data_IF_059994512438
#
_entry.id   IF_059994512438
#
_cell.length_a   1.000
_cell.length_b   1.000
_cell.length_c   1.000
_cell.angle_alpha   90.00
_cell.angle_beta   90.00
_cell.angle_gamma   90.00
#
_symmetry.space_group_name_H-M   'P 1'
#
loop_
_entity.id
_entity.type
_entity.pdbx_description
1 polymer ?
#
# COMPACT_ATOMS: atom_id res chain seq x y z
N UNK A 1 24.17 42.67 7.67
CA UNK A 1 22.83 41.47 7.69
C UNK A 1 22.98 40.93 5.73
N UNK A 2 21.72 42.03 5.03
CA UNK A 2 21.71 41.21 3.73
C UNK A 2 23.03 41.21 2.58
N UNK A 3 24.25 42.27 2.93
CA UNK A 3 25.91 41.84 1.74
C UNK A 3 26.26 40.50 2.17
N UNK A 4 26.45 39.78 3.76
CA UNK A 4 27.11 38.76 3.67
C UNK A 4 26.33 37.35 3.11
N UNK A 5 25.05 37.34 2.99
CA UNK A 5 24.36 36.32 2.12
C UNK A 5 24.87 36.25 0.80
N UNK A 6 24.55 37.49 0.07
CA UNK A 6 24.97 38.01 -1.37
C UNK A 6 26.52 37.33 -1.65
N UNK A 7 27.30 37.41 -0.52
CA UNK A 7 28.59 37.07 -0.51
C UNK A 7 28.67 35.59 -0.70
N UNK A 8 27.86 35.02 0.44
CA UNK A 8 28.22 34.03 0.68
C UNK A 8 27.45 32.88 -1.06
N UNK A 9 26.60 33.49 -1.55
CA UNK A 9 26.19 33.27 -2.44
C UNK A 9 27.25 33.14 -3.76
N UNK A 10 27.79 34.10 -4.41
CA UNK A 10 28.59 34.07 -5.21
C UNK A 10 29.89 33.34 -4.23
N UNK A 11 30.32 33.49 -3.13
CA UNK A 11 31.34 32.03 -3.43
C UNK A 11 31.22 30.87 -3.31
N UNK A 12 29.85 30.40 -3.23
CA UNK A 12 29.36 29.29 -3.51
C UNK A 12 29.06 28.87 -4.81
N UNK A 13 28.64 30.35 -6.02
CA UNK A 13 28.70 29.85 -7.14
C UNK A 13 30.11 29.58 -7.70
N UNK A 14 30.89 30.53 -7.00
CA UNK A 14 32.40 30.51 -7.82
C UNK A 14 33.00 29.40 -7.38
N UNK A 15 33.15 28.67 -6.57
CA UNK A 15 33.40 27.10 -5.80
C UNK A 15 32.85 25.98 -6.61
N UNK A 16 31.36 26.15 -7.19
CA UNK A 16 30.70 25.44 -7.67
C UNK A 16 31.61 25.15 -9.43
N UNK A 17 31.76 26.18 -9.83
CA UNK A 17 32.33 26.91 -11.02
C UNK A 17 33.74 26.48 -11.37
N UNK A 18 34.31 26.49 -10.54
CA UNK A 18 35.99 25.66 -9.96
C UNK A 18 35.78 23.91 -9.96
N UNK A 19 34.85 23.38 -9.01
CA UNK A 19 34.80 21.94 -8.87
C UNK A 19 34.18 21.32 -10.36
N UNK A 20 33.21 22.08 -11.51
CA UNK A 20 33.61 21.61 -12.67
C UNK A 20 34.28 22.04 -13.34
N UNK A 21 35.42 23.00 -13.16
CA UNK A 21 36.26 22.93 -14.10
C UNK A 21 37.98 21.76 -13.85
N UNK A 22 37.41 21.50 -12.75
CA UNK A 22 38.46 20.40 -12.25
C UNK A 22 37.55 18.93 -12.67
N UNK A 23 36.63 19.00 -13.47
CA UNK A 23 35.98 17.82 -13.92
C UNK A 23 35.40 16.62 -12.27
N UNK A 24 35.14 17.44 -11.17
CA UNK A 24 35.28 16.21 -10.03
C UNK A 24 33.78 16.63 -9.66
N UNK A 25 32.16 17.35 -10.50
CA UNK A 25 31.16 17.36 -10.66
C UNK A 25 30.93 17.68 -12.34
N UNK A 26 29.55 16.52 -12.36
CA UNK A 26 28.86 16.33 -13.69
C UNK A 26 27.90 18.33 -13.62
N UNK A 27 28.12 18.18 -14.86
CA UNK A 27 27.21 19.89 -15.36
C UNK A 27 26.07 19.34 -14.72
N UNK A 28 25.01 18.00 -14.51
CA UNK A 28 23.88 17.68 -14.51
C UNK A 28 23.42 18.47 -13.03
N UNK A 29 24.85 17.90 -11.84
CA UNK A 29 24.83 18.24 -10.60
C UNK A 29 25.01 19.54 -10.24
N UNK A 30 25.59 20.45 -10.98
CA UNK A 30 26.31 21.49 -10.56
C UNK A 30 24.98 22.32 -11.01
N UNK A 31 24.08 22.16 -12.19
CA UNK A 31 22.90 22.68 -12.09
C UNK A 31 21.59 22.63 -10.78
N UNK A 32 21.87 21.42 -10.43
CA UNK A 32 20.88 21.07 -9.80
C UNK A 32 21.59 21.94 -8.64
N UNK A 33 22.53 22.02 -7.48
CA UNK A 33 23.32 22.85 -7.19
C UNK A 33 22.76 24.60 -6.83
N UNK A 34 23.04 24.92 -8.12
CA UNK A 34 22.37 26.26 -8.28
C UNK A 34 21.47 26.62 -8.23
N UNK A 35 20.22 25.43 -8.80
CA UNK A 35 18.60 25.71 -8.23
C UNK A 35 18.45 25.73 -7.32
N UNK A 36 18.96 24.71 -6.61
CA UNK A 36 18.49 24.70 -4.82
C UNK A 36 18.79 25.77 -3.95
N UNK A 37 20.14 26.33 -4.36
CA UNK A 37 20.28 27.54 -3.37
C UNK A 37 19.03 28.76 -3.59
N UNK A 38 18.14 28.54 -4.66
CA UNK A 38 17.62 29.86 -5.07
C UNK A 38 16.15 29.88 -4.97
N UNK A 39 15.72 28.54 -4.83
CA UNK A 39 14.46 28.05 -4.58
C UNK A 39 13.51 27.87 -3.37
N UNK A 40 12.69 28.52 -2.80
CA UNK A 40 11.94 28.58 -1.84
C UNK A 40 11.75 27.75 -0.59
N UNK A 41 10.88 27.49 0.13
CA UNK A 41 10.61 26.60 1.35
C UNK A 41 10.39 25.31 0.77
N UNK A 42 11.38 24.07 1.38
CA UNK A 42 11.13 22.73 1.17
C UNK A 42 9.98 22.65 1.85
N UNK A 43 9.18 21.81 1.29
CA UNK A 43 7.53 21.34 0.95
C UNK A 43 6.37 22.24 0.63
N UNK A 44 7.17 23.79 -0.08
CA UNK A 44 5.42 24.43 -0.27
C UNK A 44 5.71 24.72 -1.52
N UNK A 45 4.55 25.04 -2.87
CA UNK A 45 4.73 25.10 -4.10
C UNK A 45 5.33 26.31 -4.17
N UNK A 46 6.30 26.56 -4.99
CA UNK A 46 7.16 28.11 -5.49
C UNK A 46 6.58 28.16 -6.62
N UNK A 47 6.98 29.24 -7.13
CA UNK A 47 6.56 29.80 -8.24
C UNK A 47 7.91 29.73 -9.51
N UNK A 48 8.56 28.55 -9.55
CA UNK A 48 8.54 27.89 -10.25
C UNK A 48 8.36 26.48 -10.62
N UNK A 49 7.46 26.01 -9.52
CA UNK A 49 6.86 24.60 -9.57
C UNK A 49 5.59 24.99 -10.37
N UNK A 50 5.03 26.37 -9.91
CA UNK A 50 3.73 26.55 -11.12
C UNK A 50 4.28 27.55 -12.38
N UNK A 51 5.50 27.89 -12.91
CA UNK A 51 5.85 27.87 -13.95
C UNK A 51 6.20 26.51 -14.83
N UNK A 52 5.98 25.63 -14.31
CA UNK A 52 6.16 24.31 -14.80
C UNK A 52 5.10 23.15 -15.30
N UNK A 53 4.32 23.88 -13.71
CA UNK A 53 2.37 23.24 -14.45
C UNK A 53 2.36 24.12 -15.36
N UNK A 54 2.64 25.16 -16.07
CA UNK A 54 1.79 26.13 -17.25
C UNK A 54 2.43 25.50 -18.43
N UNK A 55 1.43 25.48 -19.57
CA UNK A 55 1.71 25.16 -20.61
C UNK A 55 2.23 26.50 -21.28
N UNK A 56 2.89 26.51 -22.42
CA UNK A 56 3.29 27.09 -23.04
C UNK A 56 2.33 28.56 -23.57
N UNK A 57 1.27 28.28 -23.65
CA UNK A 57 -0.01 29.38 -23.67
C UNK A 57 -0.70 29.97 -22.65
N UNK A 58 -0.11 29.58 -21.16
CA UNK A 58 -0.21 30.06 -20.33
C UNK A 58 -1.54 29.44 -19.48
N UNK A 59 -2.03 28.46 -20.08
CA UNK A 59 -3.09 27.48 -19.33
C UNK A 59 -2.05 26.53 -18.50
N UNK A 60 -2.84 26.00 -17.58
CA UNK A 60 -2.45 24.69 -16.41
C UNK A 60 -2.92 23.53 -17.29
N UNK A 61 -1.19 22.84 -17.28
CA UNK A 61 -0.93 22.00 -18.62
C UNK A 61 -1.61 20.89 -17.49
N UNK A 62 -1.91 19.33 -18.52
CA UNK A 62 -2.50 18.25 -18.34
C UNK A 62 -1.16 18.05 -17.60
N UNK A 63 -1.50 17.34 -16.44
CA UNK A 63 -0.37 16.95 -15.40
C UNK A 63 -0.40 15.61 -15.64
N UNK A 64 0.89 14.54 -15.99
CA UNK A 64 0.47 13.07 -16.04
C UNK A 64 0.83 12.55 -14.97
N UNK A 65 0.24 12.03 -13.95
CA UNK A 65 0.28 11.21 -12.70
C UNK A 65 1.50 9.79 -13.25
N UNK A 66 2.83 10.39 -12.84
CA UNK A 66 3.48 8.92 -13.30
C UNK A 66 3.83 8.61 -11.39
N UNK A 67 3.40 8.34 -11.05
CA UNK A 67 3.47 8.16 -9.44
C UNK A 67 2.34 7.65 -8.55
N UNK A 68 1.51 7.36 -9.54
CA UNK A 68 0.51 7.17 -9.94
C UNK A 68 0.45 5.34 -9.38
N UNK A 69 0.04 4.68 -8.04
CA UNK A 69 0.14 3.27 -7.71
C UNK A 69 -1.18 2.38 -8.16
N UNK A 70 -1.11 1.27 -7.96
CA UNK A 70 -2.56 0.73 -7.82
C UNK A 70 -2.19 -0.76 -6.67
N UNK A 71 -3.32 0.21 -5.79
CA UNK A 71 -3.45 -0.57 -4.08
C UNK A 71 -5.15 -1.06 -4.12
N UNK A 72 -4.84 -2.12 -4.84
CA UNK A 72 -6.60 -2.69 -4.87
C UNK A 72 -6.68 -3.09 -3.57
N UNK A 73 -6.29 -3.37 -2.51
CA UNK A 73 -6.57 -3.89 -1.31
C UNK A 73 -7.39 -2.86 -0.76
N UNK A 74 -7.32 -1.48 -0.92
CA UNK A 74 -8.40 -0.59 -0.55
C UNK A 74 -9.74 -1.00 -1.14
N UNK A 75 -10.06 -0.96 -2.04
CA UNK A 75 -11.81 -1.49 -2.37
C UNK A 75 -11.65 -2.80 -2.15
N UNK A 76 -11.29 -3.54 -1.60
CA UNK A 76 -11.68 -4.73 -1.06
C UNK A 76 -12.28 -5.12 -0.08
N UNK A 77 -11.39 -4.49 1.32
CA UNK A 77 -11.22 -4.54 2.36
C UNK A 77 -12.77 -4.16 3.35
N UNK A 78 -13.57 -4.62 3.45
CA UNK A 78 -14.54 -4.25 4.67
C UNK A 78 -13.93 -3.94 5.70
N UNK A 79 -14.93 -2.56 5.82
CA UNK A 79 -14.86 -1.99 6.85
C UNK A 79 -15.98 -1.98 7.86
N UNK A 80 -15.88 -1.49 9.69
CA UNK A 80 -16.32 -1.82 10.62
C UNK A 80 -15.94 -0.87 11.28
N UNK A 81 -16.92 -0.61 12.14
CA UNK A 81 -17.08 0.05 13.61
C UNK A 81 -16.16 -0.78 13.98
N UNK A 82 -15.22 0.03 15.18
CA UNK A 82 -14.71 -0.41 16.21
C UNK A 82 -15.25 -0.32 17.17
N UNK A 83 -15.35 -1.21 18.51
CA UNK A 83 -16.01 -1.54 19.72
C UNK A 83 -15.08 -0.24 20.78
N UNK A 84 -14.12 0.37 21.04
CA UNK A 84 -13.57 1.17 21.47
C UNK A 84 -13.53 2.76 20.49
N UNK A 85 -12.97 3.82 21.20
CA UNK A 85 -12.84 5.08 20.74
C UNK A 85 -11.15 4.85 20.10
N UNK A 86 -10.53 3.85 20.58
CA UNK A 86 -9.02 3.74 20.30
C UNK A 86 -8.34 2.65 19.54
N UNK A 87 -9.73 1.96 19.37
CA UNK A 87 -9.46 0.68 18.59
C UNK A 87 -10.64 -0.27 18.68
N UNK A 88 -10.39 -1.94 18.73
CA UNK A 88 -11.31 -3.09 18.43
C UNK A 88 -10.79 -3.86 19.39
N UNK A 89 -11.73 -4.52 20.54
CA UNK A 89 -11.38 -5.65 21.37
C UNK A 89 -12.19 -6.59 21.30
N UNK A 90 -11.39 -8.09 20.45
CA UNK A 90 -12.08 -8.92 20.05
C UNK A 90 -11.29 -10.18 21.24
N UNK A 91 -12.98 -11.07 21.47
CA UNK A 91 -12.39 -12.34 22.67
C UNK A 91 -11.97 -13.50 21.82
N UNK A 92 -11.07 -13.99 21.88
CA UNK A 92 -10.36 -15.27 21.31
C UNK A 92 -10.63 -16.88 21.70
N UNK A 93 -11.36 -17.48 21.74
CA UNK A 93 -10.99 -18.94 22.46
C UNK A 93 -9.69 -19.77 22.03
N UNK A 94 -9.21 -19.78 23.24
CA UNK A 94 -7.72 -20.56 22.89
C UNK A 94 -7.68 -21.95 23.72
N UNK A 95 -8.45 -22.08 24.29
CA UNK A 95 -8.70 -23.53 24.64
C UNK A 95 -10.11 -24.27 25.01
N UNK A 96 -10.42 -25.37 24.12
CA UNK A 96 -11.56 -26.30 24.82
C UNK A 96 -11.99 -27.33 25.50
N UNK A 97 -12.83 -26.80 26.06
CA UNK A 97 -13.16 -27.85 27.24
C UNK A 97 -12.56 -29.75 26.43
N UNK A 98 -12.19 -30.32 27.75
CA UNK A 98 -12.30 -31.76 27.24
C UNK A 98 -13.13 -32.41 27.46
N UNK A 99 -13.64 -33.06 26.82
CA UNK A 99 -14.68 -34.11 26.19
C UNK A 99 -14.41 -35.68 26.74
N UNK A 100 -15.12 -36.70 27.41
CA UNK A 100 -14.22 -37.68 27.56
C UNK A 100 -15.41 -38.81 27.68
N UNK A 101 -15.32 -40.14 27.17
CA UNK A 101 -15.99 -41.34 27.12
C UNK A 101 -16.33 -41.81 28.81
N UNK A 102 -16.97 -41.82 29.07
CA UNK A 102 -17.45 -42.37 30.62
C UNK A 102 -18.18 -43.82 30.29
N UNK A 103 -17.58 -44.46 31.60
CA UNK A 103 -18.43 -45.97 31.63
C UNK A 103 -19.32 -45.59 32.71
N UNK A 104 -20.50 -46.25 32.60
CA UNK A 104 -21.72 -46.54 33.74
C UNK A 104 -20.69 -46.51 35.57
N UNK A 105 -21.27 -45.60 36.07
CA UNK A 105 -21.19 -45.31 37.26
C UNK A 105 -19.62 -44.35 37.84
N UNK A 106 -19.33 -43.43 36.57
CA UNK A 106 -17.92 -43.55 36.55
C UNK A 106 -18.51 -41.68 36.45
N UNK A 107 -17.35 -40.84 37.51
CA UNK A 107 -17.87 -39.23 37.37
C UNK A 107 -16.94 -38.89 36.23
N UNK A 108 -17.69 -37.52 35.75
CA UNK A 108 -16.70 -36.64 34.77
C UNK A 108 -15.96 -35.52 35.18
N UNK A 109 -15.09 -35.27 35.38
CA UNK A 109 -14.04 -34.44 35.76
C UNK A 109 -14.83 -32.63 34.79
N UNK A 110 -14.75 -31.58 35.86
CA UNK A 110 -15.19 -30.24 35.01
C UNK A 110 -14.25 -30.00 34.23
N UNK A 111 -14.22 -29.46 33.40
CA UNK A 111 -13.53 -28.81 32.24
C UNK A 111 -14.04 -27.77 32.16
N UNK A 112 -13.35 -26.58 31.98
CA UNK A 112 -13.67 -24.98 31.21
C UNK A 112 -12.71 -24.63 30.05
N UNK A 113 -13.81 -23.96 29.04
CA UNK A 113 -12.92 -23.14 27.97
C UNK A 113 -12.30 -21.91 28.57
N UNK A 114 -11.23 -22.19 27.62
CA UNK A 114 -10.34 -20.75 27.89
C UNK A 114 -10.34 -19.53 26.35
N UNK A 115 -9.92 -18.47 27.24
CA UNK A 115 -10.26 -17.22 26.40
C UNK A 115 -9.31 -16.37 27.08
N UNK A 116 -8.88 -15.65 25.67
CA UNK A 116 -8.13 -14.16 25.66
C UNK A 116 -8.65 -13.37 24.85
N UNK A 117 -8.16 -11.79 25.25
CA UNK A 117 -8.78 -10.87 24.45
C UNK A 117 -7.33 -10.10 23.87
N UNK A 118 -7.84 -10.12 22.79
CA UNK A 118 -7.02 -9.23 21.59
C UNK A 118 -7.49 -8.07 21.17
N UNK A 119 -6.50 -6.75 21.41
CA UNK A 119 -7.28 -5.40 21.29
C UNK A 119 -6.06 -4.71 20.22
N UNK A 120 -6.72 -4.65 19.05
CA UNK A 120 -6.21 -3.70 17.41
C UNK A 120 -6.27 -2.43 17.39
N UNK A 121 -5.37 -1.42 17.94
CA UNK A 121 -5.26 -0.43 17.42
C UNK A 121 -5.63 0.33 16.33
N UNK A 122 -6.38 1.69 16.02
CA UNK A 122 -6.54 2.52 15.18
C UNK A 122 -5.29 3.61 15.07
N UNK A 123 -4.77 3.81 13.76
CA UNK A 123 -3.72 4.71 13.56
C UNK A 123 -4.43 6.06 13.39
N UNK A 124 -4.37 7.56 13.64
CA UNK A 124 -4.45 8.69 12.46
C UNK A 124 -3.53 9.04 11.63
N UNK A 125 -3.63 8.60 10.19
CA UNK A 125 -2.95 8.88 9.06
C UNK A 125 -3.42 10.89 8.55
N UNK A 126 -3.09 11.38 8.14
CA UNK A 126 -3.32 12.96 8.00
C UNK A 126 -2.26 13.75 6.86
N UNK A 127 -2.19 14.20 6.12
CA UNK A 127 -1.91 15.83 5.22
C UNK A 127 -2.74 16.30 5.26
N UNK A 128 -1.94 17.18 5.05
CA UNK A 128 -1.86 18.80 5.04
C UNK A 128 -1.39 19.79 3.77
N UNK A 129 -2.07 20.67 2.84
CA UNK A 129 -1.41 21.30 1.68
C UNK A 129 -1.73 22.82 2.07
N UNK A 130 -1.31 23.27 1.70
CA UNK A 130 -0.87 24.79 2.15
C UNK A 130 -0.07 25.07 0.90
N UNK A 131 -1.59 26.17 -0.10
CA UNK A 131 -0.93 26.69 -0.95
C UNK A 131 -1.22 28.30 -0.96
N UNK A 132 -0.29 29.47 -1.13
CA UNK A 132 -0.06 30.65 -0.99
C UNK A 132 -1.45 31.10 -1.98
N UNK A 133 -2.06 32.08 -1.61
CA UNK A 133 -3.43 32.74 -2.27
C UNK A 133 -2.78 33.41 -3.26
N UNK A 134 -1.48 34.30 -3.52
CA UNK A 134 -0.98 34.97 -4.83
C UNK A 134 -0.77 33.60 -6.00
N UNK A 135 -0.50 32.59 -5.55
CA UNK A 135 0.29 31.64 -6.17
C UNK A 135 -1.53 31.03 -6.38
N UNK A 136 -2.17 30.69 -6.28
CA UNK A 136 -3.54 30.62 -6.82
C UNK A 136 -3.88 31.84 -7.75
N UNK A 137 -3.96 32.72 -7.54
CA UNK A 137 -4.71 34.29 -8.23
C UNK A 137 -3.64 33.72 -9.48
N UNK A 138 -2.26 33.62 -9.49
CA UNK A 138 -1.40 33.55 -11.10
C UNK A 138 -2.02 32.70 -11.35
N UNK A 139 -2.57 31.34 -11.17
CA UNK A 139 -3.34 30.85 -12.23
C UNK A 139 -4.75 30.91 -12.55
N UNK A 140 -4.67 31.38 -14.28
CA UNK A 140 -6.60 31.46 -14.56
C UNK A 140 -7.41 30.66 -14.30
N UNK A 141 -6.87 29.32 -13.21
CA UNK A 141 -8.23 28.20 -13.04
C UNK A 141 -7.92 27.97 -11.54
N UNK A 142 -8.10 28.68 -10.99
CA UNK A 142 -7.74 28.14 -9.32
C UNK A 142 -8.20 26.96 -8.99
N UNK A 143 -9.66 26.67 -9.79
CA UNK A 143 -10.16 25.15 -8.85
C UNK A 143 -9.89 24.15 -9.61
N UNK A 144 -8.73 23.91 -10.59
CA UNK A 144 -8.36 22.82 -10.97
C UNK A 144 -6.81 23.11 -10.49
N UNK A 145 -6.52 23.98 -10.21
CA UNK A 145 -5.02 23.67 -9.59
C UNK A 145 -5.19 23.04 -8.47
N UNK A 146 -6.05 23.84 -7.58
CA UNK A 146 -5.84 22.62 -6.34
C UNK A 146 -6.31 21.70 -6.52
N UNK A 147 -7.28 21.14 -7.27
CA UNK A 147 -7.69 19.61 -7.64
C UNK A 147 -7.18 18.86 -7.66
N UNK A 148 -5.71 19.44 -8.99
CA UNK A 148 -4.30 18.43 -9.17
C UNK A 148 -3.42 17.69 -8.21
N UNK A 149 -3.25 18.95 -6.79
CA UNK A 149 -2.13 19.33 -5.64
C UNK A 149 -3.35 18.44 -5.05
N UNK A 150 -4.54 18.41 -4.53
CA UNK A 150 -5.35 17.52 -3.94
C UNK A 150 -5.01 16.21 -4.26
N UNK A 151 -5.15 15.57 -5.92
CA UNK A 151 -4.82 14.09 -5.87
C UNK A 151 -3.59 13.46 -5.59
N UNK A 152 -2.48 14.54 -5.50
CA UNK A 152 -1.23 14.05 -5.25
C UNK A 152 -0.87 13.46 -3.60
N UNK A 153 -1.76 14.62 -2.64
CA UNK A 153 -1.89 14.44 -1.29
C UNK A 153 -2.81 13.09 -1.10
N UNK A 154 -3.86 12.93 -1.98
CA UNK A 154 -4.56 11.36 -1.76
C UNK A 154 -3.99 10.52 -1.84
N UNK A 155 -3.29 10.30 -3.16
CA UNK A 155 -2.61 9.36 -3.89
C UNK A 155 -1.18 8.79 -2.57
N UNK A 156 -0.60 9.68 -1.78
CA UNK A 156 0.14 10.03 -0.58
C UNK A 156 -0.22 8.71 0.17
N UNK A 157 -1.38 9.68 0.31
CA UNK A 157 -2.25 8.98 1.30
C UNK A 157 -2.67 7.23 1.38
N UNK A 158 -2.79 7.01 0.07
CA UNK A 158 -3.44 5.79 -0.46
C UNK A 158 -2.05 4.56 -0.74
N UNK A 159 -0.95 5.10 -0.76
CA UNK A 159 0.24 4.43 -0.08
C UNK A 159 0.99 4.70 0.71
N UNK A 160 1.07 5.26 1.70
CA UNK A 160 1.06 5.27 2.87
C UNK A 160 -0.03 4.36 3.93
N UNK A 161 -1.22 4.17 3.84
CA UNK A 161 -2.19 3.33 4.38
C UNK A 161 -1.97 1.69 3.80
N UNK A 162 -1.59 1.58 2.50
CA UNK A 162 -1.41 0.41 1.69
C UNK A 162 0.11 -0.47 2.26
N UNK A 163 1.12 0.54 2.38
CA UNK A 163 2.14 0.22 3.03
C UNK A 163 2.31 -0.39 4.35
N UNK A 164 1.22 0.43 5.32
CA UNK A 164 1.01 0.48 6.47
C UNK A 164 0.31 -1.19 6.82
N UNK A 165 -1.01 -1.15 6.32
CA UNK A 165 -1.64 -2.33 6.13
C UNK A 165 -0.67 -3.92 6.36
N UNK A 166 0.61 -3.96 5.30
CA UNK A 166 1.16 -4.77 5.17
C UNK A 166 2.36 -4.76 6.24
N UNK A 167 3.36 -3.63 6.48
CA UNK A 167 4.45 -3.65 7.19
C UNK A 167 4.20 -2.88 8.41
N UNK A 168 2.90 -2.17 8.84
CA UNK A 168 2.85 -1.58 10.13
C UNK A 168 3.59 -2.14 11.83
N UNK A 169 4.13 -1.47 12.21
CA UNK A 169 4.39 -2.69 13.19
C UNK A 169 4.54 -1.36 14.57
N UNK A 170 3.53 -1.73 15.37
CA UNK A 170 3.48 -0.30 16.80
C UNK A 170 4.09 -0.42 17.41
N UNK A 171 5.32 -1.70 17.91
CA UNK A 171 6.55 -1.61 18.70
C UNK A 171 7.49 -0.93 17.60
N UNK A 172 8.45 -0.45 16.50
CA UNK A 172 8.67 0.77 15.56
C UNK A 172 7.77 1.94 15.87
N UNK A 173 7.14 2.03 15.49
CA UNK A 173 5.88 2.98 15.18
C UNK A 173 4.95 3.26 16.40
N UNK A 174 4.20 3.54 17.57
CA UNK A 174 3.67 3.72 17.73
C UNK A 174 2.01 4.23 17.51
N UNK A 175 2.42 5.34 16.66
CA UNK A 175 1.47 6.01 15.63
C UNK A 175 0.59 5.58 14.22
N UNK A 176 1.16 4.46 14.03
CA UNK A 176 0.63 3.29 13.50
C UNK A 176 -0.19 2.04 13.75
N UNK A 177 -1.26 1.62 13.19
CA UNK A 177 -1.62 0.16 13.41
C UNK A 177 -0.58 -0.58 13.07
N UNK A 178 -1.24 -2.02 14.11
CA UNK A 178 -0.51 -3.12 13.73
C UNK A 178 -1.30 -3.73 12.46
N UNK A 179 -0.07 -3.77 11.54
CA UNK A 179 -0.09 -4.78 10.11
C UNK A 179 -0.18 -6.15 9.88
N UNK A 180 -0.16 -7.00 8.80
CA UNK A 180 -0.06 -8.15 8.84
C UNK A 180 1.26 -8.99 8.59
N UNK A 181 2.54 -8.26 8.50
CA UNK A 181 3.52 -8.75 7.95
C UNK A 181 3.89 -8.79 9.29
N UNK A 182 4.31 -8.31 10.19
CA UNK A 182 4.27 -8.28 11.99
C UNK A 182 4.01 -9.61 12.47
N UNK A 183 2.72 -9.86 12.37
CA UNK A 183 1.89 -10.59 12.66
C UNK A 183 2.29 -12.52 12.04
N UNK A 184 2.22 -12.37 10.72
CA UNK A 184 3.10 -13.21 10.29
C UNK A 184 4.42 -13.79 10.08
N UNK A 185 5.15 -13.32 10.99
CA UNK A 185 6.81 -13.08 11.08
C UNK A 185 7.86 -13.90 11.04
N UNK A 186 6.89 -15.26 11.46
CA UNK A 186 8.01 -16.79 11.38
C UNK A 186 7.16 -17.67 10.99
N UNK A 187 8.29 -18.90 10.39
CA UNK A 187 7.56 -20.23 9.38
C UNK A 187 7.43 -21.23 10.38
N UNK A 188 7.68 -20.87 11.73
CA UNK A 188 7.68 -21.89 13.07
C UNK A 188 6.38 -22.65 13.03
N UNK A 189 6.01 -23.47 13.83
CA UNK A 189 4.63 -24.09 13.95
C UNK A 189 3.92 -23.80 15.21
N UNK A 190 4.02 -22.66 15.36
CA UNK A 190 3.06 -21.93 16.45
C UNK A 190 1.92 -21.15 16.21
N UNK A 191 1.05 -21.24 16.52
CA UNK A 191 -0.46 -20.24 15.93
C UNK A 191 -0.02 -19.66 14.68
N UNK A 192 -0.14 -18.11 14.53
CA UNK A 192 0.39 -18.03 13.46
C UNK A 192 1.20 -18.22 12.09
N UNK A 193 2.54 -18.88 12.53
CA UNK A 193 3.69 -19.52 12.17
C UNK A 193 2.86 -20.19 11.10
N UNK A 194 1.54 -21.14 11.46
CA UNK A 194 1.09 -22.31 10.74
C UNK A 194 0.68 -22.03 9.31
N UNK A 195 -0.07 -20.35 9.12
CA UNK A 195 -0.31 -19.73 7.75
C UNK A 195 1.15 -19.19 6.87
N UNK A 196 2.39 -19.01 7.27
CA UNK A 196 3.59 -18.35 6.80
C UNK A 196 3.87 -19.94 5.86
N UNK A 197 4.36 -19.87 4.61
CA UNK A 197 4.98 -20.74 3.97
C UNK A 197 5.50 -20.06 3.03
N UNK A 198 7.35 -20.48 2.87
CA UNK A 198 8.21 -20.45 2.24
C UNK A 198 8.10 -20.59 0.87
N UNK A 199 8.69 -19.73 0.24
CA UNK A 199 9.14 -19.95 -1.19
C UNK A 199 10.15 -20.67 -1.55
N UNK A 200 11.00 -20.48 0.03
CA UNK A 200 12.89 -20.83 -0.73
C UNK A 200 12.98 -19.65 -0.55
N UNK A 201 13.42 -18.97 -1.45
CA UNK A 201 14.19 -17.25 -1.41
C UNK A 201 14.98 -17.22 -0.13
N UNK A 202 16.34 -17.29 -0.66
CA UNK A 202 17.26 -16.88 0.59
C UNK A 202 18.03 -15.44 -0.51
N UNK A 203 17.72 -14.68 -0.80
CA UNK A 203 18.32 -13.49 -1.55
C UNK A 203 17.58 -12.12 -0.56
N UNK A 204 18.28 -10.93 -1.17
CA UNK A 204 17.78 -9.85 -1.03
C UNK A 204 16.31 -9.35 -1.54
N UNK A 205 15.79 -9.87 -2.43
CA UNK A 205 15.27 -9.27 -3.30
C UNK A 205 14.05 -10.36 -3.44
N UNK A 206 13.35 -10.50 -2.20
CA UNK A 206 12.21 -11.42 -1.65
C UNK A 206 10.86 -10.56 -1.94
N UNK A 207 9.55 -10.95 -2.16
CA UNK A 207 8.52 -10.41 -1.80
C UNK A 207 7.34 -11.46 -1.28
N UNK A 208 6.18 -11.29 -0.64
CA UNK A 208 5.28 -11.60 -0.20
C UNK A 208 4.02 -12.05 -1.01
N UNK A 209 3.15 -13.08 -0.86
CA UNK A 209 1.91 -13.23 -1.78
C UNK A 209 1.49 -13.34 -0.95
N UNK A 210 -0.02 -12.58 -0.57
CA UNK A 210 -0.78 -12.56 0.56
C UNK A 210 -2.14 -13.45 0.36
N UNK A 211 -2.84 -14.16 1.05
CA UNK A 211 -4.32 -15.10 0.73
C UNK A 211 -5.34 -14.42 1.79
N UNK A 212 -6.04 -13.56 1.89
CA UNK A 212 -6.70 -12.53 2.59
C UNK A 212 -8.39 -13.31 2.24
N UNK A 213 -9.22 -13.40 3.54
CA UNK A 213 -10.61 -13.67 3.62
C UNK A 213 -11.23 -12.03 4.20
N UNK A 214 -11.83 -11.60 3.44
CA UNK A 214 -12.59 -9.82 4.11
C UNK A 214 -14.04 -10.63 4.66
N UNK A 215 -13.58 -10.23 5.78
CA UNK A 215 -15.39 -10.50 6.26
C UNK A 215 -14.99 -9.74 7.85
N UNK A 216 -16.06 -9.10 8.24
CA UNK A 216 -16.45 -8.64 9.54
C UNK A 216 -15.82 -9.34 10.75
N UNK A 217 -16.16 -10.81 10.21
CA UNK A 217 -15.91 -12.16 11.78
C UNK A 217 -14.57 -12.09 11.62
N UNK A 218 -14.10 -12.40 10.50
CA UNK A 218 -12.45 -12.66 10.21
C UNK A 218 -11.72 -12.02 10.23
N UNK A 219 -11.19 -10.79 9.07
CA UNK A 219 -10.05 -9.55 9.10
C UNK A 219 -10.72 -8.57 8.40
N UNK A 220 -10.74 -7.36 8.94
CA UNK A 220 -11.64 -5.83 8.07
C UNK A 220 -10.92 -4.70 8.59
N UNK A 221 -11.03 -3.74 8.00
CA UNK A 221 -10.69 -2.63 8.41
C UNK A 221 -11.42 -1.99 9.70
N UNK A 222 -10.93 -1.52 10.15
CA UNK A 222 -11.72 -0.65 11.13
C UNK A 222 -11.36 0.64 11.55
N UNK A 223 -12.41 1.64 11.81
CA UNK A 223 -12.47 3.02 12.20
C UNK A 223 -12.95 3.28 13.86
N UNK A 224 -12.95 4.28 14.14
CA UNK A 224 -13.15 4.61 15.60
C UNK A 224 -14.75 4.95 15.68
N UNK A 225 -15.01 4.18 17.09
CA UNK A 225 -16.72 4.52 17.48
C UNK A 225 -16.91 5.71 17.32
N UNK A 226 -17.94 5.56 17.11
CA UNK A 226 -18.56 7.10 16.62
C UNK A 226 -17.96 8.27 15.50
N UNK A 227 -17.53 7.30 14.90
CA UNK A 227 -16.45 8.50 13.96
C UNK A 227 -16.77 8.21 12.56
N UNK A 228 -16.86 8.95 11.07
CA UNK A 228 -17.43 8.46 10.26
C UNK A 228 -16.04 7.79 9.38
N UNK A 229 -16.65 6.92 8.88
CA UNK A 229 -15.72 5.51 8.11
C UNK A 229 -14.95 6.52 6.99
N UNK A 230 -13.57 6.27 6.40
CA UNK A 230 -13.47 6.56 5.16
C UNK A 230 -12.29 8.03 5.21
N UNK A 231 -11.83 9.21 4.33
CA UNK A 231 -11.32 10.05 4.17
C UNK A 231 -12.09 10.83 4.37
N UNK A 232 -11.91 11.96 5.50
CA UNK A 232 -12.64 13.29 6.00
C UNK A 232 -11.69 14.34 5.25
N UNK A 233 -12.40 15.29 4.26
CA UNK A 233 -11.79 16.58 3.80
C UNK A 233 -12.26 18.03 4.86
N UNK A 234 -11.48 18.13 4.78
CA UNK A 234 -11.53 19.70 5.68
C UNK A 234 -10.91 20.56 4.78
N UNK A 235 -11.24 21.89 3.93
CA UNK A 235 -11.27 22.73 3.94
C UNK A 235 -11.09 23.90 4.65
N UNK A 236 -10.08 24.38 4.95
CA UNK A 236 -9.44 25.25 5.98
C UNK A 236 -10.18 26.35 5.96
N UNK A 237 -10.35 27.02 4.62
CA UNK A 237 -10.21 28.17 4.20
C UNK A 237 -8.86 29.11 3.69
N UNK A 238 -8.96 30.59 3.76
CA UNK A 238 -7.95 31.12 3.84
C UNK A 238 -7.51 31.67 5.64
N UNK A 239 -5.78 31.28 5.64
CA UNK A 239 -5.21 31.59 7.29
C UNK A 239 -4.13 31.94 6.58
N UNK A 240 -3.72 32.70 7.80
CA UNK A 240 -2.02 32.99 8.12
C UNK A 240 -1.19 31.89 8.06
N UNK A 241 -0.34 31.73 7.31
CA UNK A 241 0.76 30.24 7.27
C UNK A 241 1.86 30.99 7.65
N UNK A 242 2.61 30.05 7.76
CA UNK A 242 4.30 30.91 8.44
C UNK A 242 5.48 30.21 7.68
N UNK A 243 6.02 31.26 7.24
CA UNK A 243 7.39 30.95 6.37
C UNK A 243 8.57 30.41 7.37
N UNK A 244 9.65 29.86 6.85
CA UNK A 244 10.70 29.04 7.41
C UNK A 244 11.59 29.88 8.70
N UNK A 245 10.81 31.56 8.26
CA UNK A 245 11.63 32.65 9.06
C UNK A 245 10.51 32.90 9.70
N UNK A 246 9.46 32.41 10.41
CA UNK A 246 7.67 32.75 11.70
C UNK A 246 7.55 34.07 10.23
N UNK A 247 7.72 34.11 9.56
CA UNK A 247 6.84 35.31 9.22
C UNK A 247 6.09 35.08 8.27
N UNK A 248 4.36 35.64 8.45
CA UNK A 248 3.49 35.20 7.96
C UNK A 248 3.12 35.45 6.47
N UNK A 249 2.12 34.51 5.59
CA UNK A 249 1.23 34.84 4.90
C UNK A 249 0.20 34.25 4.20
N UNK A 250 -0.21 34.56 3.38
CA UNK A 250 -2.14 34.23 3.54
C UNK A 250 -1.96 32.92 2.49
N UNK A 251 -2.02 31.85 3.08
CA UNK A 251 -2.20 30.59 2.29
C UNK A 251 -3.67 30.08 2.54
N UNK A 252 -4.46 29.51 1.33
CA UNK A 252 -5.53 28.45 1.41
C UNK A 252 -5.00 26.79 1.90
N UNK A 253 -5.80 26.22 2.85
CA UNK A 253 -5.21 25.01 3.23
C UNK A 253 -6.71 23.89 3.08
N UNK A 254 -5.95 22.99 2.42
CA UNK A 254 -6.68 21.96 2.97
C UNK A 254 -6.01 20.51 3.28
N UNK A 255 -7.04 20.08 4.48
CA UNK A 255 -6.58 18.83 5.85
C UNK A 255 -7.81 17.56 5.13
N UNK A 256 -6.90 16.59 4.80
CA UNK A 256 -7.27 15.05 5.07
C UNK A 256 -7.24 14.49 5.34
N UNK A 257 -7.89 13.76 6.89
CA UNK A 257 -7.74 13.01 7.74
C UNK A 257 -8.40 11.53 7.61
N UNK A 258 -7.81 10.72 8.12
CA UNK A 258 -8.52 9.12 8.18
C UNK A 258 -7.87 8.20 9.31
N UNK A 259 -8.99 8.25 9.83
CA UNK A 259 -8.54 7.22 10.94
C UNK A 259 -9.21 5.57 10.86
N UNK A 260 -7.92 4.98 10.77
CA UNK A 260 -8.38 3.78 10.06
C UNK A 260 -7.28 3.04 10.76
N UNK A 261 -7.43 1.28 10.75
CA UNK A 261 -6.86 0.04 11.93
C UNK A 261 -7.07 -1.00 11.04
N UNK A 262 -6.09 -1.97 11.75
CA UNK A 262 -6.84 -3.31 10.47
C UNK A 262 -7.05 -4.24 12.14
N UNK A 263 -8.13 -5.15 12.25
CA UNK A 263 -8.64 -5.87 13.16
C UNK A 263 -7.88 -7.37 12.55
N UNK A 264 -7.43 -8.58 12.90
CA UNK A 264 -7.57 -9.46 12.81
C UNK A 264 -8.17 -10.18 13.74
N UNK A 265 -9.64 -10.89 13.77
CA UNK A 265 -10.10 -11.58 14.61
C UNK A 265 -10.18 -12.97 14.40
N UNK A 266 -9.87 -13.24 13.50
CA UNK A 266 -9.24 -14.95 13.42
C UNK A 266 -8.12 -15.05 12.55
N UNK A 267 -7.18 -14.98 12.61
CA UNK A 267 -5.45 -15.17 11.90
C UNK A 267 -5.67 -16.49 10.94
N UNK A 268 -6.06 -17.39 11.14
CA UNK A 268 -6.68 -18.83 10.02
C UNK A 268 -6.80 -18.02 8.78
N UNK A 269 -7.49 -17.37 8.72
CA UNK A 269 -8.41 -16.55 7.38
C UNK A 269 -6.86 -15.43 6.35
N UNK A 270 -5.83 -15.33 6.94
CA UNK A 270 -4.54 -15.06 6.43
C UNK A 270 -3.59 -15.52 6.24
N UNK A 271 -3.23 -16.04 5.40
CA UNK A 271 -2.11 -17.26 4.63
C UNK A 271 -0.90 -16.28 4.05
N UNK A 272 0.26 -16.25 4.77
CA UNK A 272 1.79 -15.74 3.78
C UNK A 272 2.22 -16.81 3.38
N UNK A 273 2.56 -16.51 1.71
CA UNK A 273 3.32 -16.96 1.27
C UNK A 273 4.82 -15.42 1.19
N UNK A 274 5.76 -16.07 2.43
CA UNK A 274 6.85 -15.46 2.04
C UNK A 274 8.36 -15.92 1.41
N UNK A 275 9.27 -15.26 1.19
CA UNK A 275 10.33 -15.44 0.39
C UNK A 275 10.40 -15.96 -0.86
N UNK A 276 9.49 -15.19 -1.32
CA UNK A 276 9.30 -15.30 -2.77
C UNK A 276 10.89 -14.38 -3.81
N UNK A 277 11.15 -15.20 -4.09
CA UNK A 277 12.39 -14.42 -4.71
C UNK A 277 12.06 -13.97 -6.34
N UNK A 278 12.48 -13.14 -6.66
CA UNK A 278 12.12 -11.58 -7.65
C UNK A 278 12.52 -12.62 -8.84
N UNK A 279 14.29 -12.09 -8.41
CA UNK A 279 15.45 -12.54 -9.87
C UNK A 279 15.39 -14.25 -10.09
N UNK A 280 14.57 -15.29 -9.46
CA UNK A 280 14.74 -16.39 -10.09
C UNK A 280 13.47 -16.25 -11.03
N UNK A 281 12.55 -15.40 -10.30
CA UNK A 281 11.05 -15.09 -11.67
C UNK A 281 11.56 -14.58 -12.79
N UNK A 282 12.12 -13.30 -12.82
CA UNK A 282 12.36 -12.50 -14.07
C UNK A 282 13.17 -12.99 -14.64
N UNK A 283 14.49 -13.41 -13.96
CA UNK A 283 15.46 -13.64 -14.88
C UNK A 283 15.54 -14.75 -15.22
N UNK A 284 14.86 -15.68 -15.28
CA UNK A 284 14.57 -16.71 -16.07
C UNK A 284 14.06 -16.69 -17.43
N UNK A 285 14.61 -17.02 -18.45
CA UNK A 285 13.70 -17.16 -19.56
C UNK A 285 13.50 -18.52 -20.18
N UNK A 286 12.13 -18.77 -20.96
CA UNK A 286 11.62 -20.00 -21.27
C UNK A 286 11.63 -21.02 -20.46
N UNK A 287 11.78 -22.14 -20.28
CA UNK A 287 11.58 -23.59 -19.20
C UNK A 287 11.50 -23.00 -17.87
N UNK A 288 12.73 -22.69 -17.51
CA UNK A 288 12.97 -22.18 -16.12
C UNK A 288 11.73 -21.17 -15.90
N UNK A 289 11.35 -20.10 -16.18
CA UNK A 289 10.48 -19.31 -15.40
C UNK A 289 9.21 -20.20 -15.95
N UNK A 290 9.27 -20.77 -16.39
CA UNK A 290 7.76 -21.57 -16.60
C UNK A 290 7.94 -22.20 -14.83
N UNK A 291 8.75 -22.70 -14.25
CA UNK A 291 9.32 -23.81 -13.30
C UNK A 291 8.70 -23.25 -12.32
N UNK A 292 9.17 -21.85 -12.47
CA UNK A 292 9.31 -20.89 -10.73
C UNK A 292 7.99 -20.67 -10.56
N UNK A 293 7.23 -19.91 -12.20
CA UNK A 293 5.95 -20.04 -11.63
C UNK A 293 5.30 -20.82 -11.44
N UNK A 294 5.00 -21.94 -12.01
CA UNK A 294 4.56 -23.67 -11.07
C UNK A 294 5.24 -24.02 -9.73
N UNK A 295 6.01 -23.45 -9.30
CA UNK A 295 6.53 -23.49 -7.80
C UNK A 295 5.50 -22.40 -6.84
N UNK A 296 5.06 -21.35 -7.63
CA UNK A 296 4.60 -20.54 -6.65
C UNK A 296 3.10 -20.71 -6.99
N UNK A 297 2.29 -21.58 -7.83
CA UNK A 297 1.08 -22.05 -8.34
C UNK A 297 0.85 -23.39 -7.26
N UNK A 298 1.32 -24.23 -7.01
CA UNK A 298 1.65 -25.05 -5.76
C UNK A 298 1.49 -24.44 -4.67
N UNK A 299 2.18 -23.47 -4.60
CA UNK A 299 2.25 -22.51 -2.74
C UNK A 299 1.01 -22.17 -2.78
N UNK A 300 0.40 -21.40 -3.75
CA UNK A 300 -1.06 -21.03 -3.53
C UNK A 300 -2.14 -21.93 -3.74
N UNK A 301 -2.09 -22.94 -4.17
CA UNK A 301 -3.13 -23.83 -3.99
C UNK A 301 -3.07 -24.32 -2.18
N UNK A 302 -1.49 -24.94 -1.63
CA UNK A 302 -1.21 -24.67 -0.32
C UNK A 302 -2.05 -23.44 0.55
N UNK A 303 -1.70 -22.16 0.30
CA UNK A 303 -2.44 -21.38 0.94
C UNK A 303 -3.96 -21.72 0.70
N UNK A 304 -4.55 -21.81 -0.16
CA UNK A 304 -5.77 -22.22 -0.26
C UNK A 304 -6.65 -23.38 1.08
N UNK A 305 -5.83 -24.36 0.91
CA UNK A 305 -5.82 -25.52 1.77
C UNK A 305 -5.55 -25.17 3.09
N UNK A 306 -5.19 -24.16 4.03
CA UNK A 306 -5.13 -24.02 4.82
C UNK A 306 -6.31 -22.84 5.43
N UNK A 307 -6.60 -22.37 4.82
CA UNK A 307 -7.80 -21.63 5.03
C UNK A 307 -9.02 -22.62 5.22
N UNK A 308 -9.44 -22.39 6.60
CA UNK A 308 -10.72 -23.11 7.32
C UNK A 308 -12.06 -23.61 6.36
N UNK A 309 -12.41 -22.28 5.96
CA UNK A 309 -13.42 -21.93 4.73
C UNK A 309 -13.48 -20.73 3.88
N UNK A 310 -13.33 -20.85 2.34
CA UNK A 310 -13.05 -19.84 1.59
C UNK A 310 -14.48 -18.94 1.80
N UNK A 311 -15.46 -19.61 2.20
CA UNK A 311 -16.83 -18.98 2.00
C UNK A 311 -16.61 -17.99 3.30
N UNK A 312 -16.46 -17.98 4.15
CA UNK A 312 -16.55 -17.01 5.42
C UNK A 312 -16.56 -15.48 4.46
N UNK A 313 -16.26 -15.43 4.47
CA UNK A 313 -15.81 -13.33 3.44
C UNK A 313 -15.50 -13.73 1.66
N UNK A 314 -14.93 -12.62 1.67
CA UNK A 314 -14.41 -12.58 0.42
C UNK A 314 -13.14 -12.84 -0.02
N UNK A 315 -12.25 -13.91 -0.65
CA UNK A 315 -11.38 -14.37 -0.92
C UNK A 315 -10.47 -13.36 -2.03
N UNK A 316 -9.34 -12.92 -1.28
CA UNK A 316 -8.61 -12.44 -2.32
C UNK A 316 -6.90 -12.83 -2.39
N UNK A 317 -6.72 -12.48 -3.44
CA UNK A 317 -4.63 -12.55 -3.61
C UNK A 317 -4.39 -11.48 -3.55
N UNK A 318 -3.47 -10.84 -2.96
CA UNK A 318 -2.58 -9.71 -2.94
C UNK A 318 -0.95 -10.10 -3.48
N UNK A 319 -0.77 -9.56 -4.49
CA UNK A 319 0.88 -10.16 -4.95
C UNK A 319 1.40 -8.53 -5.68
N UNK A 320 2.83 -8.17 -5.70
CA UNK A 320 3.42 -7.17 -6.33
C UNK A 320 3.05 -7.41 -8.18
N UNK A 321 2.85 -6.12 -8.30
CA UNK A 321 2.82 -5.82 -10.36
C UNK A 321 3.81 -7.10 -10.67
N UNK A 322 5.14 -7.27 -10.44
CA UNK A 322 5.94 -8.40 -11.45
C UNK A 322 5.32 -9.68 -11.05
N UNK A 323 5.00 -10.22 -9.65
CA UNK A 323 4.39 -11.80 -9.45
C UNK A 323 3.59 -11.90 -10.39
N UNK A 324 2.18 -10.63 -10.43
CA UNK A 324 0.79 -10.95 -11.19
C UNK A 324 1.23 -11.16 -12.59
N UNK A 325 2.21 -10.23 -13.10
CA UNK A 325 2.71 -10.53 -14.50
C UNK A 325 2.94 -11.77 -14.66
N UNK A 326 4.25 -12.22 -13.99
CA UNK A 326 4.47 -13.90 -14.24
C UNK A 326 3.53 -14.58 -13.90
N UNK A 327 2.77 -14.69 -13.16
CA UNK A 327 1.51 -15.38 -12.93
C UNK A 327 0.43 -15.16 -14.13
N UNK A 328 0.24 -14.16 -14.49
CA UNK A 328 -0.20 -13.98 -16.05
C UNK A 328 0.47 -14.74 -17.49
N UNK A 329 1.85 -14.71 -17.33
CA UNK A 329 2.42 -14.97 -17.92
C UNK A 329 2.53 -16.85 -18.26
N UNK A 330 2.50 -17.61 -17.25
CA UNK A 330 2.34 -19.02 -16.25
C UNK A 330 0.72 -19.13 -17.07
N UNK A 331 -0.75 -18.10 -16.92
CA UNK A 331 -1.47 -18.71 -17.60
C UNK A 331 -2.26 -19.06 -18.99
N UNK A 332 -0.80 -18.46 -19.91
CA UNK A 332 -0.70 -18.60 -20.95
C UNK A 332 -0.20 -19.92 -21.76
N UNK A 333 0.45 -20.21 -20.54
CA UNK A 333 1.13 -22.00 -20.90
C UNK A 333 -0.13 -23.40 -20.64
N UNK A 334 -0.55 -23.49 -21.92
CA UNK A 334 -1.38 -24.72 -21.99
C UNK A 334 -1.17 -25.88 -20.76
N UNK A 335 -0.13 -26.06 -19.98
CA UNK A 335 -0.25 -26.67 -18.71
C UNK A 335 -0.47 -26.21 -17.90
N UNK A 336 -0.93 -25.24 -17.72
CA UNK A 336 -1.08 -24.59 -16.25
C UNK A 336 -2.99 -24.66 -16.33
N UNK A 337 -3.96 -25.38 -15.87
CA UNK A 337 -5.15 -25.25 -15.98
C UNK A 337 -5.68 -24.32 -14.83
N UNK A 338 -4.53 -24.05 -13.63
CA UNK A 338 -5.46 -23.46 -12.26
C UNK A 338 -5.26 -21.67 -12.50
N UNK A 339 -4.70 -21.52 -13.55
CA UNK A 339 -4.81 -19.76 -13.18
C UNK A 339 -5.81 -19.59 -14.71
N UNK A 340 -6.86 -18.60 -14.98
CA UNK A 340 -7.47 -18.05 -15.88
C UNK A 340 -6.95 -16.71 -15.83
N UNK A 341 -7.28 -15.86 -17.03
CA UNK A 341 -7.65 -14.55 -17.26
C UNK A 341 -8.86 -13.89 -17.78
N UNK A 342 -9.64 -13.56 -16.80
CA UNK A 342 -11.22 -13.05 -17.09
C UNK A 342 -11.11 -12.15 -18.28
N UNK A 343 -11.89 -11.55 -18.87
CA UNK A 343 -12.11 -10.12 -19.38
C UNK A 343 -12.76 -9.56 -18.17
N UNK A 344 -12.38 -8.13 -18.08
CA UNK A 344 -13.30 -7.44 -17.44
C UNK A 344 -14.56 -6.88 -17.65
N UNK A 345 -15.63 -7.20 -17.30
CA UNK A 345 -16.84 -7.25 -17.62
C UNK A 345 -17.50 -6.32 -16.73
N UNK A 346 -18.42 -5.08 -17.29
CA UNK A 346 -19.03 -4.03 -16.55
C UNK A 346 -19.96 -4.65 -15.96
N UNK A 347 -20.91 -4.35 -14.92
CA UNK A 347 -22.08 -5.16 -14.20
C UNK A 347 -23.04 -5.35 -15.05
N UNK A 348 -23.46 -4.97 -15.99
CA UNK A 348 -23.99 -5.00 -17.24
C UNK A 348 -23.76 -5.59 -18.29
N UNK A 349 -22.44 -6.82 -17.78
CA UNK A 349 -22.21 -8.13 -19.00
C UNK A 349 -21.68 -7.05 -20.11
N UNK A 350 -21.47 -5.99 -20.48
CA UNK A 350 -20.43 -5.11 -21.59
C UNK A 350 -19.10 -5.33 -21.46
N UNK A 351 -18.27 -5.87 -22.09
CA UNK A 351 -16.45 -6.12 -22.14
C UNK A 351 -16.23 -4.31 -21.92
N UNK A 352 -15.23 -4.11 -20.78
CA UNK A 352 -15.15 -2.98 -20.58
C UNK A 352 -14.29 -2.16 -21.85
N UNK A 353 -14.87 -0.73 -22.18
CA UNK A 353 -14.17 -0.13 -23.16
C UNK A 353 -12.52 0.13 -23.30
N UNK A 354 -12.03 -0.53 -24.27
CA UNK A 354 -10.45 -1.04 -24.11
C UNK A 354 -9.73 -2.44 -24.41
N UNK A 355 -10.98 -3.32 -23.87
CA UNK A 355 -11.03 -4.98 -24.38
C UNK A 355 -12.15 -4.76 -25.27
N UNK A 356 -10.95 -5.39 -26.83
CA UNK A 356 -11.34 -5.75 -27.96
C UNK A 356 -11.73 -7.37 -28.01
N UNK A 357 -13.38 -7.76 -27.81
CA UNK A 357 -13.84 -8.97 -28.22
C UNK A 357 -13.20 -8.91 -29.22
N UNK A 358 -12.56 -10.20 -29.08
CA UNK A 358 -11.54 -11.15 -29.98
C UNK A 358 -10.17 -11.14 -30.68
N UNK A 359 -9.65 -10.01 -29.90
CA UNK A 359 -8.24 -10.21 -30.33
C UNK A 359 -7.67 -10.12 -28.92
N UNK A 360 -6.89 -11.49 -28.75
CA UNK A 360 -5.96 -11.92 -27.30
C UNK A 360 -4.70 -11.36 -27.11
N UNK A 361 -4.90 -9.91 -26.70
CA UNK A 361 -4.15 -9.19 -26.75
C UNK A 361 -3.85 -8.71 -25.43
N UNK A 362 -5.02 -8.63 -24.58
CA UNK A 362 -5.64 -7.72 -23.44
C UNK A 362 -4.79 -8.40 -22.00
N UNK A 363 -3.66 -8.32 -21.80
CA UNK A 363 -3.27 -8.21 -20.42
C UNK A 363 -3.75 -6.60 -19.50
N UNK A 364 -4.05 -5.85 -20.23
CA UNK A 364 -4.24 -4.83 -19.80
C UNK A 364 -5.99 -3.98 -19.33
N UNK A 365 -6.37 -5.37 -19.33
CA UNK A 365 -8.08 -5.42 -19.00
C UNK A 365 -8.76 -6.58 -18.28
N UNK A 366 -8.21 -7.88 -18.26
CA UNK A 366 -8.50 -8.90 -17.45
C UNK A 366 -7.91 -8.95 -16.01
N UNK A 367 -9.36 -9.71 -15.48
CA UNK A 367 -8.45 -10.04 -14.25
C UNK A 367 -8.23 -11.38 -13.90
N UNK A 368 -6.77 -11.23 -13.61
CA UNK A 368 -6.27 -12.63 -13.08
C UNK A 368 -6.89 -13.52 -11.60
N UNK A 369 -7.50 -14.71 -12.25
CA UNK A 369 -8.13 -15.85 -11.21
C UNK A 369 -7.24 -16.62 -10.87
N UNK A 370 -6.95 -17.07 -9.73
CA UNK A 370 -6.80 -18.30 -9.53
C UNK A 370 -7.40 -19.07 -8.61
N UNK A 371 -8.02 -19.84 -9.42
CA UNK A 371 -8.79 -21.34 -9.07
C UNK A 371 -10.41 -20.47 -8.49
N UNK A 372 -10.76 -19.11 -9.39
CA UNK A 372 -12.03 -18.66 -8.99
C UNK A 372 -11.77 -17.28 -8.38
N UNK A 373 -10.15 -17.53 -7.21
CA UNK A 373 -9.95 -16.30 -6.41
C UNK A 373 -9.34 -15.23 -7.27
N UNK A 374 -9.67 -14.12 -7.01
CA UNK A 374 -8.99 -12.73 -7.72
C UNK A 374 -7.82 -12.84 -7.28
N UNK A 375 -6.59 -12.70 -8.06
CA UNK A 375 -5.43 -11.83 -7.89
C UNK A 375 -5.42 -10.71 -8.25
N UNK A 376 -5.13 -9.67 -6.91
CA UNK A 376 -5.04 -8.39 -6.89
C UNK A 376 -3.30 -7.68 -7.15
N UNK A 377 -3.34 -6.53 -7.78
CA UNK A 377 -2.15 -6.13 -7.82
C UNK A 377 -1.55 -5.07 -6.34
N UNK A 378 -0.90 -4.94 -5.96
CA UNK A 378 -0.18 -4.47 -4.50
C UNK A 378 0.83 -3.72 -4.81
N UNK A 379 1.05 -2.56 -5.57
CA UNK A 379 2.42 -2.02 -5.66
C UNK A 379 3.21 -1.99 -4.46
N UNK A 380 2.56 -1.29 -3.28
CA UNK A 380 3.10 -1.22 -1.62
C UNK A 380 3.67 -2.85 -1.16
N UNK A 381 3.17 -3.94 -1.92
CA UNK A 381 4.26 -5.00 -1.15
C UNK A 381 5.54 -5.09 -2.05
N UNK A 382 6.80 -4.97 -1.05
CA UNK A 382 8.27 -4.70 -0.98
C UNK A 382 8.85 -5.54 -1.66
N UNK A 383 9.73 -5.72 -2.59
CA UNK A 383 10.23 -6.40 -3.24
C UNK A 383 12.04 -6.80 -3.11
N UNK A 384 12.27 -6.05 -1.78
CA UNK A 384 13.32 -6.37 -1.11
C UNK A 384 13.12 -6.76 0.60
N UNK A 385 12.33 -7.97 1.13
CA UNK A 385 11.71 -8.13 1.98
C UNK A 385 12.64 -8.86 2.70
N UNK A 386 13.05 -8.71 3.97
CA UNK A 386 14.12 -9.63 5.06
C UNK A 386 13.14 -11.33 4.83
N UNK A 387 14.25 -12.06 4.46
CA UNK A 387 13.87 -13.34 4.68
C UNK A 387 13.33 -13.65 6.05
N UNK A 388 12.20 -14.55 5.89
CA UNK A 388 11.52 -14.88 6.80
C UNK A 388 11.78 -16.12 7.25
N UNK A 389 12.20 -16.48 8.20
CA UNK A 389 12.70 -17.83 9.50
C UNK A 389 11.63 -18.41 10.21
#
# INVERSE_FOLDING_TARGET
>A
MKLTTHLQMIFAALVGLVLLSLGWLDPATASLMVIGATLGQSGKVNLHDIAKSLDPSGKTATVVELLNQSNEIITDMVWMEGNLPTGHETTVRTGLPTAIWRQLYQGVPASKSQRAKVTDAIGMLETRSEVDVEAVNLNAQNENFRLSEAKAFLEGLNQQFAQTMFYGNTAINPERFMGLAPRYSAISGATNGVNVISAGGAGADNTSIWLIVWSPETICGIYPKGSVAGIQHKDLGEYDAFDANSQRFRALGDLWKWKCGLTVSDWRYAVRICNVDISDLVGQTGTQASTAATAIIKLMIRAMARIPSMGAGVPVFYANRTVKEMLAIAAMDKSQNAISVEPAINQFGQVAPGSVAGQGTGISGGTVRFLGVPVRGCDQLLTNEAVVS
#
